data_IF_862583253524
#
_entry.id   IF_862583253524
#
_cell.length_a   1.000
_cell.length_b   1.000
_cell.length_c   1.000
_cell.angle_alpha   90.00
_cell.angle_beta   90.00
_cell.angle_gamma   90.00
#
_symmetry.space_group_name_H-M   'P 1'
#
loop_
_entity.id
_entity.type
_entity.pdbx_description
1 polymer ?
#
# COMPACT_ATOMS: atom_id res chain seq x y z
N UNK A 1 17.03 9.34 -13.45
CA UNK A 1 16.72 8.97 -12.55
C UNK A 1 15.18 9.04 -12.45
N UNK A 2 14.26 8.46 -13.27
CA UNK A 2 12.73 8.93 -13.17
C UNK A 2 12.68 7.98 -11.83
N UNK A 3 11.73 9.26 -11.17
CA UNK A 3 10.40 9.10 -9.70
C UNK A 3 10.51 7.63 -9.76
N UNK A 4 9.60 6.80 -10.68
CA UNK A 4 9.10 5.40 -10.80
C UNK A 4 10.12 4.09 -10.92
N UNK A 5 11.79 4.75 -11.32
CA UNK A 5 12.55 3.52 -11.15
C UNK A 5 13.16 3.61 -9.98
N UNK A 6 12.29 4.35 -8.68
CA UNK A 6 12.57 3.81 -7.16
C UNK A 6 10.93 3.17 -6.75
N UNK A 7 9.91 2.90 -7.76
CA UNK A 7 9.11 2.04 -7.32
C UNK A 7 9.15 0.94 -7.04
N UNK A 8 9.77 0.10 -7.31
CA UNK A 8 9.84 -1.39 -7.14
C UNK A 8 11.05 -1.38 -6.41
N UNK A 9 12.12 -0.67 -5.96
CA UNK A 9 13.21 -1.48 -5.05
C UNK A 9 13.12 -2.49 -4.20
N UNK A 10 13.44 -3.27 -4.44
CA UNK A 10 13.15 -4.39 -3.46
C UNK A 10 13.09 -4.43 -2.27
N UNK A 11 12.31 -4.91 -1.58
CA UNK A 11 11.90 -4.79 -0.07
C UNK A 11 12.72 -4.62 1.30
N UNK A 12 14.31 -4.94 0.64
CA UNK A 12 15.12 -5.06 1.24
C UNK A 12 16.28 -3.95 1.45
N UNK A 13 16.46 -2.55 0.07
CA UNK A 13 16.94 -1.80 0.14
C UNK A 13 16.20 -0.38 0.57
N UNK A 14 15.15 0.01 1.14
CA UNK A 14 14.10 0.47 2.09
C UNK A 14 15.13 1.00 3.42
N UNK A 15 15.67 0.00 3.82
CA UNK A 15 16.90 0.35 4.94
C UNK A 15 18.09 1.44 4.76
N UNK A 16 18.26 2.04 3.91
CA UNK A 16 18.92 3.21 3.90
C UNK A 16 18.31 4.62 3.49
N UNK A 17 17.10 4.93 3.82
CA UNK A 17 16.46 6.40 4.10
C UNK A 17 17.43 7.05 5.22
N UNK A 18 17.40 8.01 4.99
CA UNK A 18 18.37 8.92 6.18
C UNK A 18 17.45 8.97 7.08
N UNK A 19 17.77 8.93 8.67
CA UNK A 19 16.44 8.58 9.76
C UNK A 19 16.29 10.33 9.84
N UNK A 20 16.41 10.64 9.26
CA UNK A 20 16.29 11.52 10.20
C UNK A 20 15.22 13.26 9.09
N UNK A 21 14.98 12.69 8.32
CA UNK A 21 14.12 13.21 6.86
C UNK A 21 12.67 13.70 7.80
N UNK A 22 12.01 14.75 7.29
CA UNK A 22 10.28 14.82 7.64
C UNK A 22 9.83 14.89 5.87
N UNK A 23 8.93 14.02 6.19
CA UNK A 23 8.37 13.60 4.92
C UNK A 23 6.68 13.79 5.14
N UNK A 24 5.92 14.17 3.59
CA UNK A 24 4.41 14.20 3.90
C UNK A 24 3.57 12.61 3.62
N UNK A 25 3.49 11.93 4.06
CA UNK A 25 3.08 10.40 3.26
C UNK A 25 1.27 11.24 3.02
N UNK A 26 0.98 10.29 1.58
CA UNK A 26 -0.44 10.80 1.40
C UNK A 26 -1.01 9.38 1.03
N UNK A 27 -2.20 9.01 1.15
CA UNK A 27 -2.71 8.06 0.17
C UNK A 27 -3.97 8.79 -0.18
N UNK A 28 -3.86 8.37 -2.07
CA UNK A 28 -4.99 8.40 -2.85
C UNK A 28 -5.80 7.71 -2.83
N UNK A 29 -7.60 7.74 -2.59
CA UNK A 29 -8.21 6.79 -2.68
C UNK A 29 -9.20 7.38 -3.17
N UNK A 30 -10.43 6.91 -4.20
CA UNK A 30 -11.68 7.38 -4.88
C UNK A 30 -12.24 8.05 -3.70
N UNK A 31 -12.63 7.67 -2.33
CA UNK A 31 -13.44 7.48 -1.51
C UNK A 31 -13.12 8.76 -0.41
N UNK A 32 -11.57 8.48 -0.26
CA UNK A 32 -10.98 9.13 0.41
C UNK A 32 -9.37 9.45 0.40
N UNK A 33 -9.17 10.84 1.07
CA UNK A 33 -7.55 11.43 0.86
C UNK A 33 -7.47 10.76 2.25
N UNK A 34 -5.89 10.35 2.74
CA UNK A 34 -5.19 10.33 3.93
C UNK A 34 -3.88 10.80 3.91
N UNK A 35 -3.53 11.84 4.91
CA UNK A 35 -2.39 12.36 5.30
C UNK A 35 -1.73 12.49 6.28
N UNK A 36 -0.33 11.98 6.66
CA UNK A 36 0.10 11.50 7.90
C UNK A 36 1.63 11.87 7.68
N UNK A 37 2.22 13.06 8.32
CA UNK A 37 3.24 13.82 8.87
C UNK A 37 3.89 12.48 9.10
N UNK A 38 5.42 12.62 8.45
CA UNK A 38 6.51 11.45 9.30
C UNK A 38 8.05 11.83 9.70
N UNK A 39 9.02 11.74 10.72
CA UNK A 39 10.23 11.88 11.12
C UNK A 39 10.55 10.32 11.03
N UNK A 40 11.01 10.16 9.77
CA UNK A 40 11.87 9.01 9.39
C UNK A 40 10.77 7.80 9.16
N UNK A 41 10.41 6.63 10.43
CA UNK A 41 9.79 5.47 10.39
C UNK A 41 8.61 6.55 11.61
N UNK A 42 8.72 7.76 12.48
CA UNK A 42 7.83 7.68 13.67
C UNK A 42 6.73 8.71 12.74
N UNK A 43 5.50 8.43 13.03
CA UNK A 43 4.44 9.42 12.79
C UNK A 43 4.48 10.78 13.86
N UNK A 44 4.26 12.02 13.15
CA UNK A 44 4.16 12.89 14.15
C UNK A 44 2.89 13.29 14.60
N UNK A 45 2.57 13.44 15.88
CA UNK A 45 1.43 13.67 16.90
C UNK A 45 0.37 14.61 16.15
N UNK A 46 -0.40 14.21 16.10
CA UNK A 46 -1.64 15.25 15.27
C UNK A 46 -1.58 15.65 14.15
N UNK A 47 -0.80 15.31 13.27
CA UNK A 47 -0.78 15.07 11.92
C UNK A 47 -1.30 14.17 10.80
N UNK A 48 -1.61 13.50 11.59
CA UNK A 48 -2.93 12.73 10.98
C UNK A 48 -4.17 12.94 10.91
N UNK A 49 -4.98 13.01 9.10
CA UNK A 49 -5.96 13.65 8.97
C UNK A 49 -6.59 12.91 7.50
N UNK A 50 -7.85 12.52 7.57
CA UNK A 50 -8.43 11.62 6.60
C UNK A 50 -9.91 13.11 5.86
N UNK A 51 -9.85 12.73 4.77
CA UNK A 51 -11.08 13.40 3.93
C UNK A 51 -11.46 12.83 3.69
N UNK A 52 -12.81 12.77 3.79
CA UNK A 52 -14.00 12.29 2.58
C UNK A 52 -14.09 12.70 1.58
N UNK A 53 -14.10 11.79 0.32
CA UNK A 53 -14.54 12.24 -1.08
C UNK A 53 -15.97 11.98 -1.45
N UNK A 54 -16.56 12.54 -2.58
CA UNK A 54 -17.53 12.37 -3.07
C UNK A 54 -16.89 12.14 -4.45
N UNK A 55 -16.92 11.34 -4.60
CA UNK A 55 -16.36 10.65 -6.33
C UNK A 55 -17.07 9.42 -6.70
N UNK A 56 -18.14 9.43 -7.29
CA UNK A 56 -19.25 8.20 -7.48
C UNK A 56 -18.56 7.30 -8.44
N UNK A 57 -18.03 8.12 -9.63
CA UNK A 57 -16.99 7.89 -10.73
C UNK A 57 -15.94 7.28 -10.47
N UNK A 58 -15.84 7.41 -9.01
CA UNK A 58 -13.66 6.67 -9.09
C UNK A 58 -12.45 7.71 -10.15
N UNK A 59 -12.82 8.49 -10.81
CA UNK A 59 -12.15 8.84 -10.92
C UNK A 59 -10.73 9.67 -10.32
N UNK A 60 -9.36 10.12 -10.43
CA UNK A 60 -8.63 10.14 -9.53
C UNK A 60 -8.59 12.05 -9.68
N UNK A 61 -9.37 12.83 -10.64
CA UNK A 61 -9.44 14.19 -10.37
C UNK A 61 -9.95 14.59 -9.42
N UNK A 62 -10.70 14.25 -8.61
CA UNK A 62 -11.57 14.57 -7.16
C UNK A 62 -10.86 14.70 -6.24
N UNK A 63 -9.88 13.17 -6.20
CA UNK A 63 -8.68 13.05 -4.92
C UNK A 63 -7.69 14.23 -5.31
N UNK A 64 -7.12 14.58 -6.84
CA UNK A 64 -6.46 15.49 -6.82
C UNK A 64 -6.76 17.02 -6.26
N UNK A 65 -7.48 17.04 -6.46
CA UNK A 65 -8.07 18.63 -6.44
C UNK A 65 -8.29 18.82 -4.44
N UNK A 66 -8.42 17.76 -4.06
CA UNK A 66 -8.38 17.54 -2.70
C UNK A 66 -7.15 17.65 -1.78
N UNK A 67 -5.96 16.90 -2.96
CA UNK A 67 -4.94 17.20 -2.34
C UNK A 67 -4.45 18.48 -2.48
N UNK A 68 -4.79 19.24 -3.51
CA UNK A 68 -4.56 20.54 -4.04
C UNK A 68 -4.94 21.54 -2.52
N UNK A 69 -6.08 21.36 -2.52
CA UNK A 69 -6.86 22.03 -1.36
C UNK A 69 -6.13 21.76 0.42
N UNK A 70 -6.00 20.62 0.45
CA UNK A 70 -5.12 20.50 2.02
C UNK A 70 -3.83 20.94 1.51
N UNK A 71 -2.69 20.95 0.29
CA UNK A 71 -1.62 21.32 0.25
C UNK A 71 -1.81 22.84 0.59
N UNK A 72 -2.37 23.53 -0.11
CA UNK A 72 -2.65 25.02 0.05
C UNK A 72 -3.07 25.35 1.44
N UNK A 73 -3.85 24.91 2.46
CA UNK A 73 -4.61 25.07 3.38
C UNK A 73 -3.66 24.36 4.71
N UNK A 74 -2.52 24.06 4.45
CA UNK A 74 -1.54 23.21 5.72
C UNK A 74 -0.10 24.38 4.56
N UNK A 75 -0.09 24.67 4.11
CA UNK A 75 1.18 25.32 3.43
C UNK A 75 2.32 25.45 4.45
N UNK A 76 1.85 26.50 5.62
CA UNK A 76 2.69 26.80 6.67
C UNK A 76 3.22 26.04 7.44
N UNK A 77 2.30 24.61 7.86
CA UNK A 77 2.31 23.62 8.52
C UNK A 77 3.58 22.41 7.63
N UNK A 78 3.31 22.15 6.38
CA UNK A 78 3.88 21.12 5.41
C UNK A 78 5.26 21.70 4.81
N UNK A 79 5.52 23.13 4.56
CA UNK A 79 6.42 23.68 3.77
C UNK A 79 7.42 22.89 3.44
N UNK A 80 7.45 22.78 1.83
CA UNK A 80 8.80 22.44 1.45
C UNK A 80 9.16 20.68 1.76
N UNK A 81 8.24 19.63 2.24
CA UNK A 81 8.20 18.44 2.42
C UNK A 81 8.09 18.00 1.49
N UNK A 82 8.62 16.58 1.40
CA UNK A 82 8.99 15.41 0.24
C UNK A 82 7.50 15.38 0.44
N UNK A 83 6.66 14.77 -0.61
CA UNK A 83 5.57 13.70 -0.65
C UNK A 83 5.86 12.80 -0.97
N UNK A 84 5.37 11.71 -0.31
CA UNK A 84 5.67 10.06 -0.41
C UNK A 84 3.66 9.26 -0.77
N UNK A 85 3.46 9.37 -1.43
CA UNK A 85 2.04 8.72 -2.36
C UNK A 85 1.61 7.48 -2.32
N UNK A 86 1.04 6.99 -2.05
CA UNK A 86 0.52 6.29 -2.28
C UNK A 86 -0.99 5.89 -2.92
N UNK A 87 -0.86 5.06 -4.02
CA UNK A 87 -2.28 5.12 -4.79
C UNK A 87 -2.91 3.98 -4.64
N UNK A 88 -4.27 4.15 -4.69
CA UNK A 88 -4.90 3.07 -4.41
C UNK A 88 -4.96 1.94 -5.68
N UNK A 89 -5.78 0.58 -5.34
CA UNK A 89 -5.39 -0.46 -6.11
C UNK A 89 -6.69 -0.06 -7.36
N UNK A 90 -7.41 0.97 -7.55
CA UNK A 90 -8.33 1.69 -8.35
C UNK A 90 -7.49 2.32 -9.48
N UNK A 91 -6.41 2.83 -9.23
CA UNK A 91 -5.46 3.51 -10.20
C UNK A 91 -3.95 3.18 -10.00
N UNK A 92 -3.47 2.10 -9.06
CA UNK A 92 -2.58 1.50 -9.32
C UNK A 92 -2.76 -0.17 -9.78
N UNK A 93 -2.13 -0.76 -10.64
CA UNK A 93 -2.80 -1.98 -10.84
C UNK A 93 -1.32 -2.61 -10.86
N UNK A 94 -1.31 -4.21 -9.91
CA UNK A 94 0.03 -5.01 -9.97
C UNK A 94 -0.31 -5.99 -10.61
N UNK A 95 0.21 -6.95 -11.13
CA UNK A 95 0.71 -7.92 -11.62
C UNK A 95 2.18 -8.48 -11.37
N UNK A 96 1.67 -10.21 -11.59
CA UNK A 96 2.86 -11.14 -11.82
C UNK A 96 3.02 -11.65 -13.15
N UNK A 97 4.14 -11.07 -13.58
CA UNK A 97 4.63 -11.32 -15.12
C UNK A 97 6.01 -12.33 -14.92
N UNK A 98 5.49 -13.42 -15.60
CA UNK A 98 6.37 -14.97 -15.75
C UNK A 98 7.95 -14.00 -15.86
N UNK A 99 8.87 -15.18 -16.04
CA UNK A 99 10.14 -14.69 -17.00
C UNK A 99 9.99 -14.97 -17.71
N UNK A 100 10.89 -14.36 -18.85
CA UNK A 100 10.93 -14.09 -20.35
C UNK A 100 12.40 -13.82 -20.89
N UNK A 101 13.04 -14.52 -21.98
CA UNK A 101 14.28 -14.14 -22.18
C UNK A 101 14.25 -12.30 -22.50
N UNK A 102 12.97 -11.94 -22.62
CA UNK A 102 12.79 -10.29 -23.61
C UNK A 102 13.19 -9.40 -22.16
N UNK A 103 13.07 -9.71 -21.01
CA UNK A 103 13.52 -9.24 -19.62
C UNK A 103 14.99 -8.68 -19.83
N UNK A 104 15.85 -9.79 -20.37
CA UNK A 104 17.58 -9.68 -20.85
C UNK A 104 17.79 -8.13 -21.60
N UNK A 105 17.07 -7.02 -21.85
CA UNK A 105 17.42 -6.40 -22.71
C UNK A 105 16.11 -4.87 -22.37
N UNK A 106 16.91 -3.89 -22.11
CA UNK A 106 15.63 -2.86 -21.92
C UNK A 106 14.51 -2.75 -22.89
N UNK A 107 14.87 -2.51 -23.79
CA UNK A 107 13.80 -2.53 -25.12
C UNK A 107 12.73 -3.64 -24.80
N UNK A 108 12.97 -4.75 -24.77
CA UNK A 108 12.36 -5.62 -24.84
C UNK A 108 11.47 -6.16 -23.54
N UNK A 109 12.26 -5.43 -22.12
CA UNK A 109 11.74 -5.75 -21.15
C UNK A 109 10.46 -4.95 -21.28
N UNK A 110 11.08 -3.65 -21.43
CA UNK A 110 9.81 -2.42 -21.59
C UNK A 110 8.49 -2.76 -22.43
N UNK A 111 8.78 -3.66 -23.70
CA UNK A 111 7.56 -4.37 -24.59
C UNK A 111 7.26 -5.42 -23.58
N UNK A 112 7.82 -6.26 -23.72
CA UNK A 112 7.63 -7.20 -22.58
C UNK A 112 6.25 -6.82 -21.52
N UNK A 113 6.64 -6.24 -20.47
CA UNK A 113 5.99 -5.94 -19.46
C UNK A 113 4.59 -4.87 -19.57
N UNK A 114 4.78 -3.94 -20.42
CA UNK A 114 3.78 -3.45 -21.32
C UNK A 114 2.66 -4.63 -21.92
N UNK A 115 2.97 -5.65 -22.24
CA UNK A 115 1.71 -6.17 -22.70
C UNK A 115 1.45 -7.61 -21.76
N UNK A 116 2.22 -7.28 -20.99
CA UNK A 116 1.26 -8.44 -19.69
C UNK A 116 0.32 -7.47 -19.39
N UNK A 117 0.66 -6.07 -18.88
CA UNK A 117 -0.36 -5.40 -18.94
C UNK A 117 -2.15 -5.00 -19.72
N UNK A 118 -1.36 -5.09 -20.79
CA UNK A 118 -2.17 -4.72 -22.33
C UNK A 118 -2.91 -6.07 -21.96
N UNK A 119 -2.87 -7.00 -22.04
CA UNK A 119 -3.46 -8.83 -21.90
C UNK A 119 -4.35 -8.45 -21.00
N UNK A 120 -4.34 -7.84 -19.75
CA UNK A 120 -5.27 -8.68 -18.66
C UNK A 120 -6.04 -7.01 -18.65
N UNK A 121 -5.83 -5.82 -18.77
CA UNK A 121 -6.33 -4.28 -19.11
C UNK A 121 -6.65 -3.82 -20.20
N UNK A 122 -6.43 -4.69 -21.56
CA UNK A 122 -6.69 -3.85 -22.81
C UNK A 122 -5.90 -2.73 -22.89
N UNK A 123 -6.65 -1.71 -23.97
CA UNK A 123 -6.21 -1.11 -24.30
C UNK A 123 -6.31 0.83 -23.53
N UNK A 124 -6.98 -0.09 -22.12
CA UNK A 124 -6.28 1.74 -20.75
C UNK A 124 -5.27 1.00 -20.68
N UNK A 125 -4.25 -0.20 -20.47
CA UNK A 125 -2.84 0.06 -20.04
C UNK A 125 -2.12 0.47 -21.29
N UNK A 126 -2.28 1.16 -22.45
CA UNK A 126 -1.55 1.49 -23.05
C UNK A 126 -0.77 2.98 -22.61
N UNK A 127 -1.75 3.90 -21.95
CA UNK A 127 -1.30 4.53 -21.55
C UNK A 127 -1.16 4.87 -20.15
N UNK A 128 -0.67 3.58 -19.77
CA UNK A 128 0.10 3.82 -18.50
C UNK A 128 1.93 3.97 -18.78
N UNK A 129 2.17 4.41 -17.40
CA UNK A 129 4.03 3.97 -16.77
C UNK A 129 4.07 2.92 -16.36
N UNK A 130 4.85 1.68 -17.26
CA UNK A 130 4.54 0.27 -16.59
C UNK A 130 6.49 0.55 -16.34
N UNK A 131 6.69 -0.64 -15.02
CA UNK A 131 7.77 -0.12 -13.77
C UNK A 131 7.70 -1.97 -13.67
N UNK A 132 8.68 -2.80 -13.84
CA UNK A 132 8.54 -4.06 -13.02
C UNK A 132 9.65 -3.91 -12.04
N UNK A 133 9.79 -5.10 -11.09
CA UNK A 133 11.01 -4.80 -9.85
C UNK A 133 12.37 -5.55 -10.60
N UNK A 134 13.08 -5.39 -9.88
CA UNK A 134 14.57 -6.30 -9.98
C UNK A 134 14.39 -7.41 -9.60
N UNK A 135 13.78 -8.26 -9.99
CA UNK A 135 13.47 -9.67 -9.64
C UNK A 135 15.15 -10.46 -10.64
N UNK A 136 15.52 -11.69 -9.90
CA UNK A 136 17.25 -11.76 -9.48
C UNK A 136 16.25 -12.84 -11.47
N UNK A 137 17.24 -13.70 -12.17
CA UNK A 137 17.27 -14.11 -12.96
C UNK A 137 16.54 -15.76 -13.54
N UNK A 138 15.18 -16.03 -13.95
CA UNK A 138 14.49 -17.14 -14.11
C UNK A 138 13.19 -16.90 -12.88
N UNK A 139 13.11 -15.87 -12.23
CA UNK A 139 11.95 -15.26 -11.46
C UNK A 139 10.88 -14.27 -12.10
N UNK A 140 10.04 -14.72 -11.67
CA UNK A 140 8.65 -14.10 -11.85
C UNK A 140 9.01 -12.39 -11.14
N UNK A 141 8.51 -11.05 -11.75
CA UNK A 141 8.82 -9.88 -11.89
C UNK A 141 7.07 -9.24 -11.59
N UNK A 142 7.04 -8.56 -10.26
CA UNK A 142 6.36 -7.56 -9.86
C UNK A 142 6.37 -6.81 -11.08
N UNK A 143 5.04 -6.40 -11.64
CA UNK A 143 5.04 -5.14 -12.48
C UNK A 143 3.90 -4.19 -11.93
N UNK A 144 3.91 -3.32 -12.50
CA UNK A 144 3.17 -1.94 -11.77
C UNK A 144 2.75 -1.26 -12.74
N UNK A 145 1.54 -1.10 -13.16
CA UNK A 145 1.18 0.22 -14.21
C UNK A 145 0.19 1.10 -13.85
N UNK A 146 0.48 2.50 -14.01
CA UNK A 146 -0.19 3.69 -12.97
C UNK A 146 -0.15 4.61 -14.62
N UNK A 147 -1.58 5.22 -14.63
CA UNK A 147 -1.97 6.01 -15.50
C UNK A 147 -0.91 7.02 -15.66
N UNK A 148 -0.12 7.56 -16.61
CA UNK A 148 0.87 8.69 -16.92
C UNK A 148 0.69 9.91 -17.00
N UNK A 149 -0.99 9.92 -17.18
CA UNK A 149 -1.43 11.46 -17.01
C UNK A 149 -1.52 11.69 -15.39
N UNK A 150 -2.14 10.63 -14.48
CA UNK A 150 -2.47 11.00 -13.10
C UNK A 150 -0.64 11.40 -12.57
N UNK A 151 0.12 10.27 -13.07
CA UNK A 151 1.74 10.65 -12.34
C UNK A 151 2.26 11.69 -12.71
N UNK A 152 1.58 12.78 -14.06
CA UNK A 152 1.99 13.90 -14.42
C UNK A 152 1.59 15.09 -13.67
N UNK A 153 -0.05 14.82 -13.71
CA UNK A 153 -0.56 15.76 -12.74
C UNK A 153 -0.16 16.10 -11.15
N UNK A 154 0.34 14.72 -10.77
CA UNK A 154 0.59 14.42 -9.29
C UNK A 154 2.21 15.54 -9.15
N UNK A 155 3.19 15.52 -9.76
CA UNK A 155 4.59 16.18 -10.17
C UNK A 155 3.77 17.33 -10.55
N UNK A 156 2.99 17.58 -11.65
CA UNK A 156 2.94 19.60 -11.55
C UNK A 156 2.31 19.85 -9.90
N UNK A 157 1.55 19.39 -9.59
CA UNK A 157 0.85 19.19 -8.31
C UNK A 157 1.69 20.18 -7.73
N UNK A 158 2.63 19.13 -6.99
CA UNK A 158 3.55 19.02 -6.12
C UNK A 158 4.60 20.27 -6.30
N UNK A 159 5.39 20.71 -7.38
CA UNK A 159 5.90 21.86 -8.26
C UNK A 159 4.85 22.93 -7.64
N UNK A 160 3.47 23.16 -7.86
CA UNK A 160 3.07 24.13 -8.28
C UNK A 160 2.92 24.57 -6.23
N UNK A 161 2.56 23.65 -5.39
CA UNK A 161 2.56 23.40 -4.04
C UNK A 161 3.84 23.84 -3.45
N UNK A 162 5.13 24.19 -4.09
CA UNK A 162 6.92 24.18 -3.38
C UNK A 162 6.91 22.87 -2.95
N UNK A 163 6.53 22.00 -3.48
CA UNK A 163 6.68 20.16 -2.58
C UNK A 163 7.50 19.67 -3.84
N UNK A 164 8.37 18.11 -3.37
CA UNK A 164 8.70 17.44 -4.37
C UNK A 164 8.29 16.30 -4.25
N UNK A 165 7.70 15.83 -5.22
CA UNK A 165 7.20 14.49 -5.56
C UNK A 165 8.47 13.56 -5.30
N UNK A 166 8.60 12.77 -4.47
CA UNK A 166 9.65 12.39 -3.78
C UNK A 166 9.21 10.35 -4.46
N UNK A 167 8.09 9.67 -3.89
CA UNK A 167 7.94 8.71 -4.62
C UNK A 167 6.01 8.91 -4.83
N UNK A 168 5.78 8.05 -5.87
CA UNK A 168 4.11 7.53 -6.04
C UNK A 168 4.43 5.97 -5.95
N UNK A 169 3.45 5.39 -5.46
CA UNK A 169 3.48 3.79 -5.54
C UNK A 169 2.04 3.15 -5.09
N UNK A 170 1.98 1.98 -5.42
CA UNK A 170 0.75 1.38 -4.82
C UNK A 170 0.79 1.24 -3.47
N UNK A 171 -0.56 1.46 -2.83
CA UNK A 171 -0.69 1.25 -1.70
C UNK A 171 -0.63 0.05 -0.69
N UNK A 172 -0.57 -1.35 -2.14
CA UNK A 172 -0.07 -2.62 -1.31
C UNK A 172 1.48 -2.53 -0.62
N UNK A 173 2.29 -1.64 -1.86
CA UNK A 173 3.74 -1.53 -0.97
C UNK A 173 3.98 -1.10 -0.05
N UNK A 174 3.34 0.14 -0.03
CA UNK A 174 3.47 0.53 1.27
C UNK A 174 2.70 -0.07 2.77
N UNK A 175 1.72 -0.64 2.34
CA UNK A 175 1.22 -1.80 3.32
C UNK A 175 2.18 -3.01 3.71
N UNK A 176 2.99 -3.17 2.26
CA UNK A 176 3.76 -4.39 2.76
C UNK A 176 5.28 -4.24 3.58
N UNK A 177 5.67 -2.72 3.40
CA UNK A 177 6.58 -1.90 3.80
C UNK A 177 6.15 -1.81 5.53
N UNK A 178 5.21 -1.91 5.81
CA UNK A 178 4.63 -1.56 7.27
C UNK A 178 4.67 -2.28 7.76
N UNK A 179 4.51 -3.73 7.56
CA UNK A 179 4.70 -5.27 8.11
C UNK A 179 5.71 -4.95 8.80
N UNK A 180 5.77 -5.82 9.91
CA UNK A 180 6.52 -5.95 11.10
C UNK A 180 8.10 -7.11 10.58
N UNK A 181 9.09 -6.96 10.48
CA UNK A 181 10.26 -8.13 10.21
C UNK A 181 9.61 -9.30 10.57
N UNK A 182 8.75 -10.05 11.72
CA UNK A 182 8.64 -10.88 12.07
C UNK A 182 7.42 -11.69 11.11
N UNK A 183 6.91 -10.71 10.27
CA UNK A 183 5.30 -11.21 9.35
C UNK A 183 5.71 -11.29 8.15
N UNK A 184 7.02 -10.79 8.05
CA UNK A 184 7.76 -10.71 6.69
C UNK A 184 8.82 -11.68 6.38
N UNK A 185 9.48 -12.51 7.67
CA UNK A 185 10.81 -13.23 7.35
C UNK A 185 10.10 -14.88 7.83
N UNK A 186 8.78 -14.92 7.89
CA UNK A 186 8.65 -15.91 7.55
C UNK A 186 8.58 -16.68 6.24
N UNK A 187 8.92 -17.91 6.52
CA UNK A 187 9.21 -18.80 4.99
C UNK A 187 7.98 -18.62 3.78
N UNK A 188 7.05 -18.23 4.27
CA UNK A 188 5.84 -18.19 4.18
C UNK A 188 4.62 -16.89 4.31
N UNK A 189 4.49 -15.76 4.26
CA UNK A 189 3.76 -14.94 4.61
C UNK A 189 2.56 -14.47 3.34
N UNK A 190 1.72 -13.56 4.19
CA UNK A 190 0.55 -13.05 3.03
C UNK A 190 -0.17 -11.94 3.99
N UNK A 191 -0.48 -11.06 2.57
CA UNK A 191 -1.03 -9.97 2.94
C UNK A 191 -2.24 -9.65 2.50
N UNK A 192 -3.51 -9.71 3.37
CA UNK A 192 -4.93 -8.99 2.43
C UNK A 192 -4.74 -7.43 2.75
N UNK A 193 -4.79 -6.80 1.77
CA UNK A 193 -5.15 -4.74 1.51
C UNK A 193 -6.70 -5.05 1.41
N UNK A 194 -7.43 -4.31 2.46
CA UNK A 194 -8.90 -3.70 2.21
C UNK A 194 -9.42 -2.63 1.90
N UNK A 195 -9.68 -2.23 1.07
CA UNK A 195 -9.90 -1.26 0.14
C UNK A 195 -11.72 -0.92 0.14
N UNK A 196 -12.26 0.20 -0.27
CA UNK A 196 -13.40 0.45 -0.23
C UNK A 196 -13.99 -0.31 -1.51
N UNK A 197 -14.85 -1.34 -1.90
CA UNK A 197 -15.00 -2.22 -2.75
C UNK A 197 -14.03 -3.58 -3.37
N UNK A 198 -13.01 -3.49 -2.57
CA UNK A 198 -11.82 -4.40 -3.11
C UNK A 198 -11.50 -5.21 -1.74
N UNK A 199 -10.74 -6.59 -1.94
CA UNK A 199 -9.68 -7.24 -1.40
C UNK A 199 -8.41 -7.10 -2.53
N UNK A 200 -7.15 -6.93 -2.30
CA UNK A 200 -6.26 -7.23 -2.84
C UNK A 200 -5.40 -8.17 -1.71
N UNK A 201 -4.31 -9.54 -2.41
CA UNK A 201 -4.31 -10.31 -1.38
C UNK A 201 -2.73 -10.29 -2.14
N UNK A 202 -1.51 -10.58 -1.47
CA UNK A 202 -0.43 -10.91 -1.89
C UNK A 202 0.24 -11.86 -0.67
N UNK A 203 0.92 -12.90 -1.66
CA UNK A 203 1.63 -14.15 -1.01
C UNK A 203 3.19 -13.59 -1.29
N UNK A 204 3.85 -13.99 -0.53
CA UNK A 204 5.42 -13.30 -0.01
C UNK A 204 6.03 -14.55 0.26
N UNK A 205 7.12 -15.17 -0.40
CA UNK A 205 8.76 -16.16 -0.28
C UNK A 205 9.56 -14.98 0.06
N UNK A 206 9.77 -15.20 1.72
CA UNK A 206 10.99 -14.59 1.99
C UNK A 206 11.02 -13.40 1.75
N UNK A 207 9.92 -12.36 2.07
CA UNK A 207 9.68 -11.15 1.61
C UNK A 207 9.82 -10.61 0.14
N UNK A 208 9.39 -11.31 -0.61
CA UNK A 208 9.26 -11.26 -2.15
C UNK A 208 7.58 -11.91 -2.29
N UNK A 209 6.91 -10.80 -3.00
CA UNK A 209 5.44 -11.35 -3.91
C UNK A 209 6.10 -12.08 -4.95
N UNK A 210 5.27 -13.76 -4.55
CA UNK A 210 5.14 -14.85 -5.32
C UNK A 210 3.96 -14.66 -6.24
N UNK A 211 2.81 -14.40 -5.42
CA UNK A 211 1.55 -14.02 -6.50
C UNK A 211 0.74 -13.05 -5.68
N UNK A 212 -0.15 -12.19 -6.59
CA UNK A 212 -0.88 -11.38 -6.68
C UNK A 212 -2.25 -11.82 -7.08
N UNK A 213 -3.68 -11.44 -5.96
CA UNK A 213 -4.88 -11.67 -6.51
C UNK A 213 -5.79 -10.59 -5.86
N UNK A 214 -6.34 -9.70 -6.63
CA UNK A 214 -7.07 -8.50 -6.38
C UNK A 214 -8.99 -8.94 -7.00
N UNK A 215 -9.86 -8.76 -6.26
CA UNK A 215 -10.93 -9.50 -6.29
C UNK A 215 -12.24 -8.19 -5.88
N UNK A 216 -13.17 -7.76 -6.19
CA UNK A 216 -14.33 -6.70 -5.57
C UNK A 216 -14.81 -7.25 -4.06
N UNK A 217 -15.01 -6.47 -3.49
CA UNK A 217 -15.46 -6.71 -2.01
C UNK A 217 -16.51 -5.34 -1.66
N UNK A 218 -17.64 -6.36 -0.90
CA UNK A 218 -18.12 -5.19 0.17
C UNK A 218 -18.14 -4.84 1.07
N UNK A 219 -18.69 -4.20 1.80
CA UNK A 219 -18.65 -3.61 3.35
C UNK A 219 -18.28 -4.49 4.14
N UNK A 220 -19.01 -6.00 3.87
CA UNK A 220 -18.74 -7.31 4.42
C UNK A 220 -17.47 -8.28 4.33
N UNK A 221 -16.08 -7.10 4.24
CA UNK A 221 -15.42 -7.62 3.98
C UNK A 221 -14.64 -9.15 4.63
N UNK A 222 -15.35 -8.79 5.76
CA UNK A 222 -14.55 -9.80 7.22
C UNK A 222 -15.18 -11.20 6.94
N UNK A 223 -16.08 -11.23 6.21
CA UNK A 223 -16.89 -12.24 5.56
C UNK A 223 -16.27 -12.89 4.63
N UNK A 224 -15.84 -12.14 3.48
CA UNK A 224 -15.72 -12.36 2.21
C UNK A 224 -14.09 -12.89 2.11
N UNK A 225 -13.16 -12.06 2.76
CA UNK A 225 -12.06 -12.40 2.99
C UNK A 225 -11.43 -13.75 3.00
N UNK A 226 -12.28 -14.76 4.06
CA UNK A 226 -11.81 -16.20 4.63
C UNK A 226 -11.99 -16.82 2.98
N UNK A 227 -13.21 -16.53 2.37
CA UNK A 227 -13.82 -17.06 1.23
C UNK A 227 -12.72 -16.95 -0.28
N UNK A 228 -12.59 -15.48 -0.04
CA UNK A 228 -11.33 -14.96 -1.08
C UNK A 228 -10.49 -16.03 -0.88
N UNK A 229 -9.63 -15.91 0.30
CA UNK A 229 -8.52 -16.84 0.41
C UNK A 229 -8.74 -18.39 -0.10
N UNK A 230 -9.73 -19.14 0.53
CA UNK A 230 -10.05 -20.29 0.47
C UNK A 230 -10.11 -20.77 -1.39
N UNK A 231 -10.95 -19.83 -2.04
CA UNK A 231 -10.67 -20.02 -3.59
C UNK A 231 -9.57 -19.67 -4.63
N UNK A 232 -8.88 -19.26 -3.36
CA UNK A 232 -7.43 -18.86 -3.78
C UNK A 232 -6.89 -19.86 -3.71
N UNK A 233 -6.50 -20.28 -2.25
CA UNK A 233 -5.71 -21.72 -2.20
C UNK A 233 -6.07 -22.62 -2.95
N UNK A 234 -7.30 -22.75 -3.80
CA UNK A 234 -7.76 -24.03 -4.57
C UNK A 234 -7.13 -23.59 -5.75
N UNK A 235 -6.66 -22.40 -6.69
CA UNK A 235 -5.84 -22.38 -7.55
C UNK A 235 -4.27 -22.14 -7.26
N UNK A 236 -3.46 -22.23 -6.39
CA UNK A 236 -2.44 -21.74 -6.00
C UNK A 236 -2.44 -22.85 -4.52
N UNK A 237 -2.32 -24.04 -4.79
CA UNK A 237 -2.07 -25.18 -3.22
C UNK A 237 -0.88 -25.12 -2.65
N UNK A 238 0.56 -23.84 -3.31
CA UNK A 238 1.62 -24.08 -2.07
C UNK A 238 1.26 -22.83 -1.20
N UNK A 239 -0.02 -21.94 -1.14
CA UNK A 239 -0.54 -20.90 -0.07
C UNK A 239 -1.10 -21.70 0.77
N UNK A 240 -1.75 -22.88 0.59
CA UNK A 240 -1.96 -23.58 1.79
C UNK A 240 -1.09 -23.61 3.38
N UNK A 241 0.18 -24.20 2.86
CA UNK A 241 1.44 -23.97 3.69
C UNK A 241 1.43 -22.58 4.58
N UNK A 242 0.74 -21.50 4.25
CA UNK A 242 0.59 -20.26 4.82
C UNK A 242 -0.06 -20.36 6.06
N UNK A 243 0.41 -19.85 7.62
CA UNK A 243 -0.41 -20.24 8.69
C UNK A 243 -1.20 -18.81 8.84
N UNK A 244 -0.60 -17.07 8.52
CA UNK A 244 -1.03 -16.51 9.07
C UNK A 244 -0.75 -15.16 8.25
N UNK A 245 -2.72 -14.54 7.17
CA UNK A 245 -2.60 -13.39 6.53
C UNK A 245 -2.51 -12.73 7.79
N UNK A 246 -1.32 -11.55 7.59
CA UNK A 246 -1.62 -10.02 7.60
C UNK A 246 -2.80 -9.37 6.93
N UNK A 247 -3.52 -8.43 7.64
CA UNK A 247 -4.91 -7.96 7.07
C UNK A 247 -4.62 -6.39 7.60
N UNK A 248 -4.10 -5.11 6.78
CA UNK A 248 -4.14 -4.15 6.48
C UNK A 248 -5.41 -3.35 5.97
N UNK A 249 -6.33 -2.78 6.56
CA UNK A 249 -7.64 -2.29 6.53
C UNK A 249 -7.62 -0.56 6.74
N UNK A 250 -7.21 -0.36 5.13
CA UNK A 250 -6.95 0.71 4.95
C UNK A 250 -8.61 1.81 4.82
N UNK A 251 -9.57 1.20 5.18
CA UNK A 251 -10.98 1.76 5.72
C UNK A 251 -10.88 2.40 6.83
N UNK A 252 -10.22 1.60 7.24
CA UNK A 252 -10.15 2.05 8.90
C UNK A 252 -10.06 3.56 9.48
N UNK A 253 -11.34 4.08 10.65
CA UNK A 253 -10.57 5.37 10.60
C UNK A 253 -9.28 5.50 11.02
N UNK A 254 -9.11 6.75 11.48
CA UNK A 254 -7.72 6.66 12.70
C UNK A 254 -7.90 6.24 13.95
N UNK A 255 -6.96 5.67 14.41
CA UNK A 255 -7.73 5.38 15.54
C UNK A 255 -7.98 4.20 15.72
N UNK A 256 -8.41 3.06 14.73
CA UNK A 256 -9.19 1.53 15.11
C UNK A 256 -7.58 0.91 15.62
N UNK A 257 -7.90 0.34 16.97
CA UNK A 257 -6.97 -0.36 17.79
C UNK A 257 -6.11 -1.53 16.76
N UNK A 258 -4.87 -1.25 16.33
CA UNK A 258 -3.76 -2.81 15.81
C UNK A 258 -4.09 -3.70 16.83
N UNK A 259 -4.18 -4.83 16.70
CA UNK A 259 -4.50 -6.32 17.35
C UNK A 259 -5.55 -7.05 17.65
N UNK A 260 -6.68 -7.01 16.96
CA UNK A 260 -7.42 -7.41 16.89
C UNK A 260 -7.46 -8.46 15.66
N UNK A 261 -7.34 -9.61 16.94
CA UNK A 261 -7.64 -10.96 15.74
C UNK A 261 -9.39 -11.26 15.01
N UNK A 262 -9.09 -11.05 14.17
CA UNK A 262 -10.36 -11.17 13.38
C UNK A 262 -11.05 -12.47 13.37
N UNK A 263 -11.70 -12.84 14.27
CA UNK A 263 -12.25 -14.26 14.81
C UNK A 263 -13.35 -14.35 13.15
N UNK A 264 -13.15 -14.53 12.41
CA UNK A 264 -13.77 -14.96 11.35
C UNK A 264 -14.32 -16.12 11.95
N UNK A 265 -15.69 -16.06 11.53
CA UNK A 265 -16.47 -17.33 11.50
C UNK A 265 -15.97 -18.86 11.36
N UNK A 266 -14.89 -18.89 11.29
CA UNK A 266 -13.91 -20.65 10.81
C UNK A 266 -13.02 -20.86 11.90
N UNK A 267 -13.51 -20.92 13.27
CA UNK A 267 -11.98 -20.59 14.05
C UNK A 267 -11.74 -22.45 14.09
N UNK A 268 -11.26 -22.96 13.00
CA UNK A 268 -10.45 -23.94 13.17
C UNK A 268 -9.59 -24.75 12.29
N UNK A 269 -9.42 -23.72 11.13
CA UNK A 269 -8.43 -24.58 10.05
C UNK A 269 -7.40 -23.09 9.77
N UNK A 270 -6.54 -23.29 9.65
CA UNK A 270 -5.50 -22.14 8.90
C UNK A 270 -6.14 -21.45 7.70
N UNK A 271 -5.51 -20.29 7.51
CA UNK A 271 -4.75 -19.46 7.80
C UNK A 271 -5.46 -18.28 9.17
N UNK A 272 -4.82 -17.90 10.03
CA UNK A 272 -5.14 -17.03 10.83
C UNK A 272 -4.72 -15.34 10.32
N UNK A 273 -5.94 -14.97 10.40
CA UNK A 273 -6.14 -13.30 9.95
C UNK A 273 -5.89 -12.76 10.63
N UNK A 274 -4.84 -12.19 10.72
CA UNK A 274 -4.41 -10.56 11.70
C UNK A 274 -4.66 -9.17 11.64
N UNK A 275 -5.38 -8.54 11.91
CA UNK A 275 -5.65 -7.03 11.82
C UNK A 275 -4.32 -6.35 12.28
N UNK A 276 -3.26 -6.35 11.21
CA UNK A 276 -2.31 -5.00 11.36
C UNK A 276 -2.19 -3.19 10.93
N UNK A 277 -1.37 -2.60 12.00
CA UNK A 277 -1.75 -0.72 11.45
C UNK A 277 -1.68 -0.56 10.05
N UNK A 278 -2.54 0.06 10.26
CA UNK A 278 -3.15 0.68 9.30
C UNK A 278 -2.27 1.77 8.91
N UNK A 279 -0.97 1.65 8.30
CA UNK A 279 0.25 2.62 7.89
C UNK A 279 -0.33 4.50 7.92
N UNK A 280 -1.29 4.63 7.49
CA UNK A 280 -2.23 6.25 7.46
C UNK A 280 -3.17 6.35 8.46
N UNK A 281 -3.23 5.01 9.54
CA UNK A 281 -3.94 5.35 10.59
C UNK A 281 -3.00 5.80 11.97
N UNK A 282 -3.86 6.89 12.86
CA UNK A 282 -2.93 6.64 14.02
C UNK A 282 -3.13 5.57 15.04
N UNK A 283 -1.87 5.41 15.54
CA UNK A 283 -1.82 4.57 16.37
C UNK A 283 -2.45 5.28 17.76
N UNK A 284 -3.89 4.63 18.51
CA UNK A 284 -4.52 5.40 19.64
C UNK A 284 -3.11 4.90 21.13
N UNK A 285 -2.15 5.74 21.15
CA UNK A 285 -1.98 5.88 22.44
C UNK A 285 -2.67 5.46 23.87
N UNK A 286 -2.63 4.45 24.31
CA UNK A 286 -3.48 3.71 25.66
C UNK A 286 -2.57 5.57 26.28
N UNK A 287 -3.98 5.73 27.24
CA UNK A 287 -3.42 6.76 28.08
C UNK A 287 -3.15 5.82 29.17
N UNK A 288 -1.45 5.82 29.57
CA UNK A 288 -0.78 5.41 30.91
C UNK A 288 -1.54 5.50 31.45
N UNK A 289 -1.65 4.39 32.46
CA UNK A 289 -2.65 4.28 34.27
C UNK A 289 -1.81 5.39 34.90
N UNK A 290 -2.34 6.44 35.21
CA UNK A 290 -2.00 7.15 36.06
C UNK A 290 -1.33 6.51 37.55
N UNK A 291 -0.25 6.10 37.65
CA UNK A 291 0.51 6.00 38.72
C UNK A 291 0.15 6.98 39.85
N UNK A 292 -1.04 7.18 40.31
CA UNK A 292 -0.91 7.95 41.53
C UNK A 292 0.02 7.34 42.92
N UNK A 293 1.25 8.21 43.19
CA UNK A 293 2.02 7.78 44.17
C UNK A 293 0.61 8.07 45.49
N UNK A 294 0.59 6.40 45.91
CA UNK A 294 -0.12 6.61 47.22
C UNK A 294 1.66 6.81 48.18
N UNK A 295 1.27 8.39 48.73
CA UNK A 295 1.95 8.37 49.54
C UNK A 295 1.69 8.58 50.83
N UNK A 296 1.38 7.05 51.40
CA UNK A 296 1.31 6.96 52.54
C UNK A 296 2.18 7.97 53.70
N UNK A 297 1.77 8.78 54.42
CA UNK A 297 2.26 9.25 55.25
C UNK A 297 2.22 8.60 56.57
N UNK A 298 3.25 8.57 57.27
CA UNK A 298 3.27 7.79 59.07
C UNK A 298 4.32 8.52 59.86
#
# INVERSE_FOLDING_TARGET
>A
MSLIERLIRPLQAARLRPLAARSLHILLAPQYLSCVGRHGSRVIDGSAQQIALINPGGHWQASLDALRALLIESATTWASLPLEISLSGRWSHMVLAPWSDALLSEPGAAHFLQSQLTALYGDAARGWHVVGDDAPYGRARVVCGIDAMLLRALKELAEECAHSCRVVEPLLCTALRSLSAEDTRAPSAALALIEPGRITMAALDRGRIVAIQSQPASGAWRQELPQAWQRWTLRLPELVAIEHVAVVDACAAPGTAPGAIVQLVADTLPPRFRIVANPFGVAVMEPRPNTASSGVAA
#
